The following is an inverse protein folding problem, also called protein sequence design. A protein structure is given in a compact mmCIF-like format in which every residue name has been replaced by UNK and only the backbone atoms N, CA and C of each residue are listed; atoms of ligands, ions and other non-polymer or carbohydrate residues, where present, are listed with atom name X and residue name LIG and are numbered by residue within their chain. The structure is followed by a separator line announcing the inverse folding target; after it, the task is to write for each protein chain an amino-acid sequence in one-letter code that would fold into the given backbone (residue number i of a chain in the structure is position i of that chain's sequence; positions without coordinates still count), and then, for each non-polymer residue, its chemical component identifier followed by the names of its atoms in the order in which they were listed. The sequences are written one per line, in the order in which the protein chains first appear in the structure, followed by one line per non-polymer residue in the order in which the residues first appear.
data_IF_365988826194
#
_entry.id   IF_365988826194
#
_cell.length_a   1.000
_cell.length_b   1.000
_cell.length_c   1.000
_cell.angle_alpha   90.00
_cell.angle_beta   90.00
_cell.angle_gamma   90.00
#
_symmetry.space_group_name_H-M   'P 1'
#
loop_
_entity.id
_entity.type
_entity.pdbx_description
1 polymer ?
#
# COMPACT_ATOMS: atom_id res chain seq x y z
N UNK A 1 0.78 18.69 -7.46
CA UNK A 1 0.43 18.75 -8.60
C UNK A 1 -0.84 18.12 -8.85
N UNK A 2 -1.73 18.77 -10.29
CA UNK A 2 -2.45 18.53 -10.74
C UNK A 2 -2.31 17.38 -11.69
N UNK A 3 -3.09 15.71 -11.38
CA UNK A 3 -3.13 15.14 -12.75
C UNK A 3 -3.31 15.03 -13.83
N UNK A 4 -3.04 14.91 -15.28
CA UNK A 4 -3.96 14.78 -16.15
C UNK A 4 -3.58 13.49 -16.87
N UNK A 5 -4.80 12.81 -16.77
CA UNK A 5 -4.84 11.84 -17.91
C UNK A 5 -5.32 11.81 -19.30
N UNK A 6 -4.49 11.60 -20.60
CA UNK A 6 -4.67 11.74 -21.56
C UNK A 6 -5.64 13.04 -21.91
N UNK A 7 -5.25 14.19 -21.91
CA UNK A 7 -5.86 15.34 -21.50
C UNK A 7 -7.10 15.83 -20.57
N UNK A 8 -7.28 14.63 -19.25
CA UNK A 8 -8.58 14.90 -18.88
C UNK A 8 -7.69 15.00 -17.38
N UNK A 9 -8.12 16.15 -16.49
CA UNK A 9 -7.59 16.53 -15.35
C UNK A 9 -8.33 15.75 -14.37
N UNK A 10 -7.90 14.66 -13.53
CA UNK A 10 -7.92 14.02 -12.33
C UNK A 10 -8.50 14.79 -10.89
N UNK A 11 -9.54 14.96 -10.69
CA UNK A 11 -10.35 15.55 -9.80
C UNK A 11 -9.67 14.37 -7.93
N UNK A 12 -9.10 14.93 -7.52
CA UNK A 12 -8.85 14.54 -5.56
C UNK A 12 -9.90 14.24 -4.99
N UNK A 13 -10.16 13.72 -5.28
CA UNK A 13 -12.02 13.87 -4.23
C UNK A 13 -11.39 12.87 -2.72
N UNK A 14 -11.82 13.85 -1.75
CA UNK A 14 -11.39 13.63 -0.65
C UNK A 14 -13.01 12.80 -0.30
N UNK A 15 -12.87 10.94 -0.57
CA UNK A 15 -13.74 10.40 0.30
C UNK A 15 -14.06 10.63 1.73
N UNK A 16 -14.98 11.24 1.97
CA UNK A 16 -15.45 11.13 3.61
C UNK A 16 -15.99 9.69 3.52
N UNK A 17 -15.42 9.21 4.09
CA UNK A 17 -16.24 7.43 4.68
C UNK A 17 -16.92 8.52 5.79
N UNK A 18 -18.32 8.39 5.87
CA UNK A 18 -19.09 8.49 6.55
C UNK A 18 -19.17 7.12 7.77
N UNK A 19 -18.01 7.44 8.48
CA UNK A 19 -18.76 6.50 9.85
C UNK A 19 -17.52 6.32 10.95
N UNK A 20 -16.34 6.83 10.70
CA UNK A 20 -15.16 6.44 11.57
C UNK A 20 -14.59 8.05 12.37
N UNK A 21 -14.44 8.06 13.39
CA UNK A 21 -13.90 9.20 14.10
C UNK A 21 -11.94 9.37 13.86
N UNK A 22 -11.38 8.33 12.94
CA UNK A 22 -10.08 8.40 12.73
C UNK A 22 -9.95 8.24 11.42
N UNK A 23 -10.96 9.07 10.52
CA UNK A 23 -10.58 9.15 8.77
C UNK A 23 -9.93 10.32 8.85
N UNK A 24 -8.86 10.65 9.19
CA UNK A 24 -7.63 11.69 8.50
C UNK A 24 -8.05 11.59 6.99
N UNK A 25 -9.05 12.17 6.27
CA UNK A 25 -9.43 11.54 4.93
C UNK A 25 -8.34 11.33 4.02
N UNK A 26 -7.97 10.02 3.05
CA UNK A 26 -6.53 10.09 2.64
C UNK A 26 -7.39 10.60 1.07
N UNK A 27 -6.82 11.29 0.47
CA UNK A 27 -6.84 11.66 -0.61
C UNK A 27 -6.52 10.75 -1.75
N UNK A 28 -7.71 9.93 -2.45
CA UNK A 28 -7.93 9.50 -3.32
C UNK A 28 -6.71 9.68 -3.94
N UNK A 29 -6.07 8.19 -4.23
CA UNK A 29 -4.55 8.68 -4.92
C UNK A 29 -5.08 7.73 -6.75
N UNK A 30 -5.61 9.34 -7.97
CA UNK A 30 -5.74 9.21 -8.82
C UNK A 30 -5.44 8.20 -9.89
N UNK A 31 -4.13 7.89 -9.52
CA UNK A 31 -3.21 7.28 -10.17
C UNK A 31 -3.62 5.60 -9.71
N UNK A 32 -4.19 5.51 -8.75
CA UNK A 32 -4.62 3.57 -8.04
C UNK A 32 -5.22 2.86 -9.05
N UNK A 33 -5.72 3.72 -10.29
CA UNK A 33 -6.91 2.75 -10.72
C UNK A 33 -5.80 2.80 -12.76
N UNK A 34 -4.52 3.37 -12.44
CA UNK A 34 -4.27 3.69 -13.91
C UNK A 34 -2.73 2.41 -14.05
N UNK A 35 -2.88 1.83 -14.88
CA UNK A 35 -1.87 0.36 -15.14
C UNK A 35 -0.65 1.22 -15.42
N UNK A 36 0.43 1.35 -15.12
CA UNK A 36 1.85 1.72 -15.13
C UNK A 36 2.16 1.18 -16.64
N UNK A 37 1.57 -0.23 -16.81
CA UNK A 37 2.50 -0.71 -18.40
C UNK A 37 0.92 -0.04 -19.52
N UNK A 38 0.03 0.86 -19.26
CA UNK A 38 -0.61 1.15 -20.27
C UNK A 38 -0.07 2.94 -20.37
N UNK A 39 0.98 2.97 -19.95
CA UNK A 39 1.56 4.37 -19.61
C UNK A 39 2.73 4.91 -21.04
N UNK A 40 2.28 5.52 -22.09
CA UNK A 40 3.56 6.13 -22.95
C UNK A 40 4.42 6.85 -22.51
N UNK A 41 3.88 7.91 -22.28
CA UNK A 41 4.71 9.15 -21.30
C UNK A 41 4.18 9.77 -20.19
N UNK A 42 5.12 10.36 -19.48
CA UNK A 42 5.00 11.08 -18.18
C UNK A 42 5.58 12.61 -18.27
N UNK A 43 5.05 13.29 -18.69
CA UNK A 43 5.28 14.82 -18.94
C UNK A 43 5.71 15.33 -17.56
N UNK A 44 6.31 16.34 -16.93
CA UNK A 44 6.28 17.35 -15.74
C UNK A 44 6.09 18.34 -16.00
N UNK A 45 5.06 19.14 -16.16
CA UNK A 45 5.12 21.03 -16.08
C UNK A 45 5.31 21.64 -14.99
N UNK A 46 6.16 22.14 -14.91
CA UNK A 46 6.71 23.20 -13.64
C UNK A 46 6.54 24.33 -13.77
N UNK A 47 6.68 24.96 -15.17
CA UNK A 47 6.77 26.08 -15.85
C UNK A 47 5.24 26.96 -15.45
N UNK A 48 5.07 28.30 -15.11
CA UNK A 48 3.84 28.65 -15.19
C UNK A 48 3.20 28.90 -16.69
N UNK A 49 4.35 28.94 -17.68
CA UNK A 49 3.60 29.65 -19.02
C UNK A 49 3.04 27.88 -19.71
N UNK A 50 3.67 26.66 -18.82
CA UNK A 50 3.09 25.59 -19.30
C UNK A 50 1.75 24.68 -18.78
N UNK A 51 2.05 25.52 -17.29
CA UNK A 51 0.52 25.28 -16.47
C UNK A 51 -0.32 26.10 -16.69
N UNK A 52 -0.47 27.49 -17.64
CA UNK A 52 -1.36 28.11 -17.46
C UNK A 52 -3.01 27.75 -18.35
N UNK A 53 -2.61 26.89 -19.04
CA UNK A 53 -3.81 26.39 -19.54
C UNK A 53 -5.06 25.19 -18.45
N UNK A 54 -4.08 25.19 -17.53
CA UNK A 54 -4.92 24.87 -16.12
C UNK A 54 -5.53 25.26 -15.13
N UNK A 55 -5.34 26.82 -15.35
CA UNK A 55 -5.79 27.62 -14.45
C UNK A 55 -5.25 27.86 -12.76
N UNK A 56 -5.79 27.90 -11.98
CA UNK A 56 -5.30 28.04 -10.49
C UNK A 56 -4.85 26.52 -10.07
N UNK A 57 -5.48 25.34 -10.76
CA UNK A 57 -5.23 24.00 -10.55
C UNK A 57 -3.81 23.73 -11.02
N UNK A 58 -3.16 24.39 -11.94
CA UNK A 58 -1.69 24.05 -11.79
C UNK A 58 -0.60 24.66 -11.25
N UNK A 59 -1.33 25.87 -10.21
CA UNK A 59 -0.23 26.41 -9.35
C UNK A 59 0.54 25.20 -8.89
N UNK A 60 0.63 24.37 -8.69
CA UNK A 60 1.11 23.40 -7.82
C UNK A 60 2.37 22.29 -8.92
N UNK A 61 2.35 23.00 -10.39
CA UNK A 61 2.82 21.93 -11.81
C UNK A 61 1.71 21.23 -11.74
N UNK A 62 2.20 20.46 -12.92
CA UNK A 62 0.99 19.91 -13.70
C UNK A 62 1.92 18.18 -14.15
N UNK A 63 1.23 16.78 -13.88
CA UNK A 63 1.72 15.64 -14.04
C UNK A 63 0.86 15.36 -15.60
N UNK A 64 1.38 14.94 -16.62
CA UNK A 64 0.84 15.17 -17.85
C UNK A 64 0.62 13.38 -17.87
N UNK A 65 0.39 12.13 -17.98
CA UNK A 65 0.67 11.02 -18.41
C UNK A 65 -0.38 10.79 -20.09
N UNK A 66 0.58 10.08 -20.76
CA UNK A 66 0.05 9.73 -21.71
C UNK A 66 -0.13 8.22 -21.99
N UNK A 67 -1.10 7.57 -22.45
CA UNK A 67 -1.44 6.47 -22.44
C UNK A 67 -1.18 5.61 -23.82
N UNK A 68 -0.55 4.45 -23.52
CA UNK A 68 -0.25 3.82 -25.11
C UNK A 68 -1.62 4.19 -26.22
N UNK A 69 -1.36 4.58 -27.31
CA UNK A 69 -2.40 4.22 -28.52
C UNK A 69 -2.39 3.34 -29.20
N UNK A 70 -3.42 3.27 -30.35
CA UNK A 70 -2.64 2.31 -31.43
C UNK A 70 -1.50 2.84 -32.16
N UNK A 71 -1.02 1.87 -33.11
CA UNK A 71 0.03 2.07 -34.35
C UNK A 71 -0.63 1.46 -35.65
N UNK A 72 0.06 2.07 -36.12
CA UNK A 72 -0.05 1.45 -37.58
C UNK A 72 0.85 0.39 -38.13
N UNK A 73 0.06 -0.89 -38.20
CA UNK A 73 0.87 -1.95 -38.59
C UNK A 73 0.47 -2.98 -37.95
N UNK A 74 0.88 -4.14 -38.31
CA UNK A 74 0.54 -5.72 -37.75
C UNK A 74 -0.03 -5.54 -36.29
N UNK A 75 -0.61 -6.35 -35.62
CA UNK A 75 -1.33 -6.20 -34.24
C UNK A 75 -0.02 -6.96 -33.73
N UNK A 76 0.13 -5.90 -32.81
CA UNK A 76 1.28 -6.62 -31.59
C UNK A 76 0.80 -6.96 -30.72
N UNK A 77 0.61 -8.01 -30.17
CA UNK A 77 0.65 -8.61 -28.67
C UNK A 77 1.72 -8.39 -27.66
N UNK A 78 1.12 -8.16 -26.63
CA UNK A 78 2.09 -7.77 -25.00
C UNK A 78 1.83 -8.68 -24.12
N UNK A 79 2.39 -9.61 -23.48
CA UNK A 79 2.06 -10.32 -22.62
C UNK A 79 3.17 -10.05 -21.39
N UNK A 80 2.98 -9.22 -20.42
CA UNK A 80 4.01 -9.25 -19.41
C UNK A 80 3.25 -9.93 -17.83
N UNK A 81 3.95 -10.63 -17.29
CA UNK A 81 3.62 -11.52 -16.08
C UNK A 81 4.48 -11.41 -14.85
N UNK A 82 3.91 -11.48 -13.34
CA UNK A 82 5.18 -11.01 -12.65
C UNK A 82 4.77 -11.94 -11.71
N UNK A 83 5.36 -12.94 -11.05
CA UNK A 83 5.11 -13.35 -9.49
C UNK A 83 5.94 -13.70 -8.72
N UNK A 84 5.89 -13.02 -7.21
CA UNK A 84 7.01 -13.41 -6.65
C UNK A 84 6.34 -13.37 -5.20
N UNK A 85 7.03 -13.42 -4.20
CA UNK A 85 7.03 -13.25 -2.46
C UNK A 85 7.40 -12.38 -2.09
N UNK A 86 7.06 -11.64 -1.30
CA UNK A 86 7.24 -10.67 0.11
C UNK A 86 7.81 -11.34 1.45
N UNK A 87 8.43 -11.23 2.06
CA UNK A 87 8.60 -11.50 3.62
C UNK A 87 9.50 -10.25 4.53
N UNK A 88 9.04 -10.78 5.90
CA UNK A 88 9.91 -9.31 6.70
C UNK A 88 11.38 -10.01 6.41
N UNK A 89 12.59 -8.97 6.03
CA UNK A 89 13.54 -9.24 6.00
C UNK A 89 14.45 -9.56 7.50
N UNK A 90 14.05 -8.59 8.54
CA UNK A 90 14.65 -8.11 9.58
C UNK A 90 13.02 -7.75 10.30
N UNK A 91 12.83 -8.55 11.22
CA UNK A 91 12.36 -7.73 13.04
C UNK A 91 12.92 -7.22 14.00
N UNK A 92 12.67 -6.56 14.96
CA UNK A 92 13.56 -6.22 16.06
C UNK A 92 13.52 -7.60 17.02
N UNK A 93 14.86 -7.93 17.66
CA UNK A 93 14.86 -8.70 18.62
C UNK A 93 13.73 -8.42 20.07
N UNK A 94 12.96 -9.21 20.32
CA UNK A 94 12.30 -8.48 21.35
C UNK A 94 12.77 -9.26 22.55
N UNK A 95 12.58 -9.33 23.69
CA UNK A 95 13.30 -10.00 25.15
C UNK A 95 12.10 -11.49 24.87
N UNK A 96 12.84 -12.30 25.37
CA UNK A 96 12.18 -13.86 25.71
C UNK A 96 10.88 -13.26 26.95
N UNK A 97 10.28 -14.72 26.80
CA UNK A 97 8.83 -14.29 27.73
C UNK A 97 9.62 -14.33 29.05
N UNK A 98 10.67 -14.64 29.69
CA UNK A 98 11.67 -15.22 30.67
C UNK A 98 12.25 -13.70 31.11
N UNK A 99 12.83 -13.24 30.00
CA UNK A 99 13.58 -11.78 30.02
C UNK A 99 12.43 -11.05 30.41
N UNK A 100 11.37 -11.06 29.75
CA UNK A 100 10.38 -10.12 30.18
C UNK A 100 9.79 -9.58 31.29
N UNK A 101 9.38 -11.23 31.72
CA UNK A 101 9.07 -11.51 33.11
C UNK A 101 10.09 -11.17 34.08
N UNK A 102 11.25 -11.35 34.05
CA UNK A 102 12.55 -10.80 34.59
C UNK A 102 12.53 -9.36 34.72
N UNK A 103 11.95 -8.51 33.59
CA UNK A 103 12.60 -6.91 33.71
C UNK A 103 11.08 -6.65 34.69
N UNK A 104 9.77 -7.16 34.70
CA UNK A 104 8.67 -6.61 35.31
C UNK A 104 8.94 -7.06 36.61
N UNK A 105 9.29 -8.30 37.03
CA UNK A 105 9.72 -8.33 38.60
C UNK A 105 10.76 -7.28 39.30
N UNK A 106 11.73 -7.27 38.66
CA UNK A 106 12.99 -6.59 38.94
C UNK A 106 12.12 -4.77 39.13
N UNK A 107 11.64 -4.67 38.42
CA UNK A 107 10.68 -2.92 37.94
C UNK A 107 10.08 -2.77 39.12
N UNK A 108 9.25 -3.79 39.24
CA UNK A 108 8.26 -3.65 40.75
C UNK A 108 8.54 -4.14 42.29
N UNK A 109 9.96 -4.91 41.66
CA UNK A 109 10.75 -4.80 42.90
C UNK A 109 11.40 -3.15 43.53
N UNK A 110 12.13 -2.84 42.58
CA UNK A 110 12.85 -1.57 42.77
C UNK A 110 12.26 -0.30 43.38
N UNK A 111 10.70 -0.77 42.36
CA UNK A 111 9.58 0.44 42.88
C UNK A 111 9.04 0.46 44.21
N UNK A 112 9.15 -0.74 44.90
CA UNK A 112 9.01 -0.82 46.27
C UNK A 112 9.88 -0.15 46.98
N UNK A 113 11.24 -0.63 46.83
CA UNK A 113 12.50 -0.06 47.27
C UNK A 113 12.77 1.13 47.48
N UNK A 114 12.47 2.01 46.19
CA UNK A 114 12.29 3.13 46.18
C UNK A 114 11.48 4.42 46.81
N UNK A 115 9.98 3.50 47.15
CA UNK A 115 9.23 3.93 48.19
C UNK A 115 9.64 3.72 49.67
N UNK A 116 10.13 3.22 49.44
CA UNK A 116 10.72 2.30 51.40
C UNK A 116 10.47 1.35 51.60
N UNK A 117 9.63 0.41 51.22
CA UNK A 117 8.76 -0.73 51.25
C UNK A 117 9.48 -2.00 51.53
N UNK A 118 9.30 -2.43 52.47
CA UNK A 118 9.98 -3.97 52.35
C UNK A 118 9.81 -5.17 51.17
N UNK A 119 10.41 -5.73 50.58
CA UNK A 119 10.95 -6.39 49.74
C UNK A 119 10.78 -8.08 49.82
N UNK A 120 10.77 -8.23 51.46
CA UNK A 120 11.12 -9.71 51.92
C UNK A 120 9.57 -10.57 51.79
N UNK A 121 9.39 -11.54 51.90
CA UNK A 121 8.55 -12.34 51.65
C UNK A 121 7.82 -12.97 50.17
N UNK A 122 6.23 -13.00 49.59
CA UNK A 122 5.92 -13.14 48.74
C UNK A 122 5.62 -11.75 47.91
N UNK A 123 6.21 -11.91 46.69
CA UNK A 123 6.14 -11.39 45.93
C UNK A 123 4.82 -10.43 45.32
N UNK A 124 3.76 -11.89 45.57
CA UNK A 124 2.35 -11.34 45.18
C UNK A 124 1.51 -10.89 46.40
N UNK A 125 2.28 -10.87 47.50
CA UNK A 125 0.91 -10.87 48.95
C UNK A 125 1.50 -9.52 49.81
N UNK A 126 2.43 -9.90 50.28
CA UNK A 126 3.17 -9.50 50.73
C UNK A 126 4.10 -7.52 50.72
N UNK A 127 4.58 -7.27 49.12
CA UNK A 127 5.23 -6.27 48.74
C UNK A 127 3.42 -5.36 48.63
N UNK A 128 4.47 -4.19 48.30
CA UNK A 128 3.11 -3.12 48.50
C UNK A 128 2.69 -2.85 46.97
N UNK A 129 3.58 -2.85 46.09
CA UNK A 129 2.93 -2.71 44.57
C UNK A 129 3.74 -4.56 45.15
N UNK A 130 2.21 -5.02 44.68
CA UNK A 130 2.22 -6.70 43.95
C UNK A 130 2.44 -7.62 42.32
N UNK A 131 3.52 -8.11 42.62
CA UNK A 131 3.90 -8.73 41.31
C UNK A 131 2.50 -9.57 40.65
N UNK A 132 2.27 -9.08 39.09
CA UNK A 132 0.93 -10.01 38.74
C UNK A 132 1.38 -11.63 38.99
N UNK A 133 0.33 -12.60 39.23
CA UNK A 133 0.44 -13.81 39.09
C UNK A 133 1.42 -14.15 38.01
N UNK A 134 0.77 -13.75 36.45
CA UNK A 134 1.54 -14.53 35.33
C UNK A 134 2.75 -14.10 35.07
N UNK A 135 3.13 -13.12 35.73
CA UNK A 135 4.64 -13.22 35.52
C UNK A 135 5.39 -13.64 36.63
N UNK A 136 5.05 -13.93 37.76
CA UNK A 136 5.30 -15.24 38.50
C UNK A 136 5.29 -16.73 37.98
N UNK A 137 3.94 -16.82 36.97
CA UNK A 137 4.08 -18.26 36.54
C UNK A 137 4.90 -18.32 35.51
N UNK A 138 5.32 -17.20 34.90
CA UNK A 138 6.50 -17.39 33.67
C UNK A 138 7.44 -17.53 34.60
N UNK A 139 8.22 -16.80 35.85
CA UNK A 139 9.58 -17.30 36.67
C UNK A 139 9.58 -18.43 37.16
N UNK A 140 8.44 -18.83 37.15
CA UNK A 140 8.42 -20.60 37.86
C UNK A 140 8.66 -21.52 36.70
N UNK A 141 7.80 -21.26 35.49
CA UNK A 141 8.04 -22.30 34.59
C UNK A 141 6.83 -22.75 34.11
N UNK A 142 5.98 -22.58 35.18
CA UNK A 142 4.45 -22.97 34.66
C UNK A 142 3.52 -22.42 34.01
N UNK A 143 4.31 -20.98 33.39
CA UNK A 143 3.28 -20.75 32.03
C UNK A 143 2.81 -21.66 30.55
N UNK A 144 2.52 -22.16 30.32
CA UNK A 144 2.40 -22.77 29.34
C UNK A 144 2.40 -22.02 27.63
N UNK A 145 2.21 -20.91 27.66
CA UNK A 145 2.04 -19.86 26.94
C UNK A 145 3.00 -19.64 26.14
N UNK A 146 3.43 -19.56 25.03
CA UNK A 146 4.84 -19.13 24.53
C UNK A 146 4.58 -18.35 22.78
N UNK A 147 3.48 -17.15 22.94
CA UNK A 147 3.22 -17.04 21.39
C UNK A 147 4.05 -15.92 21.10
N UNK A 148 5.02 -16.01 19.70
CA UNK A 148 5.62 -14.75 19.07
C UNK A 148 4.15 -14.21 18.96
N UNK A 149 3.94 -12.98 18.85
CA UNK A 149 3.45 -12.11 17.78
C UNK A 149 3.66 -11.64 16.89
N UNK A 150 4.86 -11.77 16.39
CA UNK A 150 5.99 -11.53 14.89
C UNK A 150 5.35 -12.83 14.03
N UNK A 151 5.34 -13.71 14.69
CA UNK A 151 4.66 -15.19 13.79
C UNK A 151 3.55 -15.10 13.60
N UNK A 152 2.69 -14.60 14.42
CA UNK A 152 1.30 -14.84 14.31
C UNK A 152 0.51 -13.61 13.50
N UNK A 153 1.40 -12.36 13.27
CA UNK A 153 1.13 -11.01 12.60
C UNK A 153 2.06 -11.25 11.15
N UNK A 154 3.00 -11.49 10.63
CA UNK A 154 3.62 -11.42 9.52
C UNK A 154 3.97 -12.62 9.07
N UNK A 155 3.40 -13.09 7.30
CA UNK A 155 3.52 -14.58 6.81
C UNK A 155 4.39 -13.60 5.50
N UNK A 156 4.22 -14.72 4.94
CA UNK A 156 5.25 -14.86 3.03
C UNK A 156 3.96 -14.72 2.28
N UNK A 157 3.99 -13.36 1.98
CA UNK A 157 3.18 -12.94 1.14
C UNK A 157 3.06 -12.90 -0.53
N UNK A 158 2.48 -13.43 -1.42
CA UNK A 158 2.34 -14.14 -2.53
C UNK A 158 1.76 -12.40 -3.30
N UNK A 159 2.51 -12.44 -4.36
CA UNK A 159 2.37 -10.92 -5.49
C UNK A 159 2.52 -11.48 -6.87
N UNK A 160 1.24 -11.35 -7.40
CA UNK A 160 1.47 -11.26 -8.81
C UNK A 160 0.51 -10.36 -9.94
N UNK A 161 1.18 -10.47 -10.69
CA UNK A 161 0.76 -9.28 -12.27
C UNK A 161 0.50 -9.51 -13.72
N UNK A 162 -0.62 -10.01 -14.09
CA UNK A 162 -0.77 -9.87 -15.65
C UNK A 162 -1.33 -8.96 -16.25
N UNK A 163 -0.27 -8.18 -17.68
CA UNK A 163 -1.17 -7.52 -18.22
C UNK A 163 -0.89 -8.17 -19.48
N UNK A 164 -1.94 -8.26 -20.45
CA UNK A 164 -2.06 -8.51 -21.66
C UNK A 164 -2.71 -7.11 -22.79
N UNK A 165 -1.79 -6.86 -23.61
CA UNK A 165 -2.01 -5.87 -24.76
C UNK A 165 -1.86 -6.02 -25.82
N UNK A 166 -2.84 -5.44 -27.03
CA UNK A 166 -3.21 -5.94 -28.22
C UNK A 166 -3.18 -4.26 -28.53
N UNK A 167 -2.21 -4.00 -29.76
CA UNK A 167 -2.22 -2.45 -30.08
C UNK A 167 -2.00 -3.30 -32.00
N UNK A 168 -2.75 -2.20 -32.49
CA UNK A 168 -2.25 -2.31 -33.84
C UNK A 168 -2.84 -0.96 -35.18
N UNK A 169 -2.71 -1.45 -36.16
CA UNK A 169 -3.98 -0.47 -36.99
C UNK A 169 -3.64 -0.30 -38.44
N UNK A 170 -4.43 0.71 -39.09
CA UNK A 170 -3.92 1.05 -40.31
C UNK A 170 -4.37 2.51 -40.17
N UNK A 171 -4.17 3.14 -41.35
CA UNK A 171 -4.12 4.72 -41.91
C UNK A 171 -5.77 5.26 -41.36
N UNK A 172 -6.63 4.37 -41.28
CA UNK A 172 -7.98 4.72 -41.37
C UNK A 172 -8.23 4.67 -39.36
N UNK A 173 -8.18 3.46 -38.61
CA UNK A 173 -8.47 2.92 -37.78
C UNK A 173 -7.00 2.57 -36.90
N UNK A 174 -7.06 2.85 -35.80
CA UNK A 174 -6.06 2.42 -35.12
C UNK A 174 -6.54 1.95 -33.25
N UNK A 175 -6.05 1.13 -32.85
CA UNK A 175 -6.65 0.82 -31.27
C UNK A 175 -5.66 -0.27 -30.82
N UNK A 176 -5.63 0.47 -29.18
CA UNK A 176 -5.24 -0.10 -28.45
C UNK A 176 -5.91 -0.97 -26.99
N UNK A 177 -5.93 -2.35 -26.96
CA UNK A 177 -6.42 -2.46 -26.05
C UNK A 177 -5.81 -3.34 -24.88
N UNK A 178 -5.67 -3.27 -23.78
CA UNK A 178 -5.32 -3.78 -22.36
C UNK A 178 -6.29 -4.20 -21.49
N UNK A 179 -5.77 -5.30 -20.85
CA UNK A 179 -6.57 -6.06 -19.41
C UNK A 179 -5.56 -6.74 -18.56
N UNK A 180 -5.53 -5.95 -17.05
CA UNK A 180 -4.76 -6.43 -16.21
C UNK A 180 -5.59 -6.80 -15.30
N UNK A 181 -4.74 -7.81 -14.44
CA UNK A 181 -5.01 -8.23 -13.24
C UNK A 181 -3.81 -8.41 -12.26
N UNK A 182 -4.06 -7.55 -10.77
CA UNK A 182 -2.78 -7.52 -9.64
C UNK A 182 -3.72 -8.21 -9.17
N UNK A 183 -2.71 -8.70 -8.19
CA UNK A 183 -3.34 -9.08 -6.91
C UNK A 183 -1.93 -8.91 -5.57
N UNK A 184 -1.82 -8.52 -4.99
CA UNK A 184 -0.91 -8.24 -3.91
C UNK A 184 -1.73 -8.63 -2.47
N UNK A 185 -0.99 -9.73 -1.90
CA UNK A 185 -0.74 -9.69 -0.02
C UNK A 185 -0.01 -8.79 0.44
N UNK A 186 -0.65 -8.38 1.74
CA UNK A 186 0.64 -7.87 2.42
C UNK A 186 1.12 -8.86 3.32
N UNK A 187 2.56 -8.38 3.74
CA UNK A 187 3.31 -9.26 5.20
C UNK A 187 2.39 -9.14 6.23
N UNK A 188 1.47 -8.35 6.68
CA UNK A 188 0.82 -8.59 7.46
C UNK A 188 -0.63 -8.95 7.03
N UNK A 189 -0.87 -9.96 7.62
CA UNK A 189 -2.15 -10.98 7.88
C UNK A 189 -3.08 -10.24 7.51
N UNK A 190 -4.25 -10.17 7.06
CA UNK A 190 -5.28 -9.50 6.94
C UNK A 190 -5.10 -8.33 5.61
N UNK A 191 -4.43 -8.22 5.06
CA UNK A 191 -3.79 -6.44 3.99
C UNK A 191 -3.47 -7.43 2.75
N UNK A 192 -4.48 -7.17 2.05
CA UNK A 192 -4.97 -7.61 0.60
C UNK A 192 -5.60 -6.88 -0.10
N UNK A 193 -4.62 -6.57 -1.59
CA UNK A 193 -5.24 -5.75 -2.49
C UNK A 193 -5.06 -6.29 -4.06
N UNK A 194 -6.82 -6.18 -4.44
CA UNK A 194 -6.85 -7.00 -6.09
C UNK A 194 -7.28 -5.67 -6.67
N UNK A 195 -6.67 -5.76 -7.83
CA UNK A 195 -7.14 -4.67 -9.47
C UNK A 195 -7.30 -5.50 -10.15
N UNK A 196 -8.40 -5.39 -11.03
CA UNK A 196 -8.93 -5.90 -12.48
C UNK A 196 -9.36 -3.93 -13.44
N UNK A 197 -8.37 -4.29 -14.45
CA UNK A 197 -8.10 -2.90 -15.37
C UNK A 197 -8.63 -3.70 -16.40
N UNK A 198 -9.36 -2.65 -17.58
CA UNK A 198 -8.91 -2.97 -18.60
C UNK A 198 -9.22 -1.47 -19.30
N UNK A 199 -8.83 -1.07 -20.58
CA UNK A 199 -8.42 -0.13 -20.87
C UNK A 199 -8.65 -0.78 -22.74
N UNK A 200 -9.51 0.21 -23.29
CA UNK A 200 -9.74 0.21 -24.71
C UNK A 200 -9.38 1.62 -25.87
N UNK A 201 -8.66 1.76 -26.42
CA UNK A 201 -8.49 3.03 -27.04
C UNK A 201 -8.13 3.04 -28.41
N UNK A 202 -9.46 4.30 -29.37
CA UNK A 202 -9.36 3.68 -30.69
C UNK A 202 -9.52 5.24 -31.62
N UNK A 203 -8.29 5.37 -32.39
CA UNK A 203 -8.54 6.52 -33.01
C UNK A 203 -8.99 5.76 -34.23
N UNK A 204 -10.49 6.47 -34.81
CA UNK A 204 -11.11 6.23 -36.14
C UNK A 204 -10.98 7.52 -36.76
N UNK A 205 -10.97 7.57 -38.34
CA UNK A 205 -10.50 8.63 -39.30
C UNK A 205 -12.01 7.86 -40.26
N UNK A 206 -12.78 8.53 -39.94
CA UNK A 206 -14.48 8.64 -40.92
C UNK A 206 -14.08 9.14 -42.08
N UNK A 207 -13.88 9.92 -42.06
CA UNK A 207 -13.48 10.57 -43.23
C UNK A 207 -12.85 11.52 -43.05
N UNK A 208 -12.35 12.31 -44.31
CA UNK A 208 -10.94 13.74 -44.54
C UNK A 208 -10.94 14.99 -43.41
N UNK A 209 -12.59 14.56 -43.05
CA UNK A 209 -13.11 16.18 -42.29
C UNK A 209 -13.19 15.97 -40.88
N UNK A 210 -14.15 14.19 -40.42
CA UNK A 210 -14.31 13.20 -39.41
C UNK A 210 -13.37 12.49 -38.24
N UNK A 211 -12.89 12.69 -37.43
CA UNK A 211 -12.00 12.00 -36.99
C UNK A 211 -12.89 11.59 -35.27
N UNK A 212 -12.92 10.36 -34.69
CA UNK A 212 -13.08 10.15 -34.00
C UNK A 212 -11.54 9.72 -32.48
N UNK A 213 -11.63 10.03 -31.50
CA UNK A 213 -10.85 9.19 -30.66
C UNK A 213 -11.34 9.30 -28.86
#
# INVERSE_FOLDING_TARGET
PLIVIDGVPQLSTKTVTAGTAYSGGEKDNALINLNPNDIETIDILKDASATAIYGSRGANGVVLITTKRGKEGKARISLNAYYGWQKVLRTPKFLSKEEQAQYYYEGIKNQNLDAGYDVSGDPRKDWNYAVPQTVMDVLNGTNPYNTDAYDEIFQTAPQQSYNLSVQGGNEKIKYAVSGEYTSQEGIIVTNKFQRFSARANLDAKLSDRVSMK
#
